data_IF_481067077415
#
_entry.id   IF_481067077415
#
_cell.length_a   1.000
_cell.length_b   1.000
_cell.length_c   1.000
_cell.angle_alpha   90.00
_cell.angle_beta   90.00
_cell.angle_gamma   90.00
#
_symmetry.space_group_name_H-M   'P 1'
#
loop_
_entity.id
_entity.type
_entity.pdbx_description
1 polymer ?
#
# COMPACT_ATOMS: atom_id res chain seq x y z
N UNK A 1 27.13 -62.16 -2.56
CA UNK A 1 25.63 -62.05 -3.48
C UNK A 1 24.83 -60.19 -2.42
N UNK A 2 25.12 -59.16 -2.52
CA UNK A 2 24.33 -58.40 -3.56
C UNK A 2 23.16 -58.83 -4.08
N UNK A 3 22.45 -58.15 -3.94
CA UNK A 3 21.29 -56.75 -3.47
C UNK A 3 20.48 -56.62 -2.44
N UNK A 4 19.75 -56.08 -1.95
CA UNK A 4 19.56 -54.81 -2.03
C UNK A 4 19.12 -53.41 -0.52
N UNK A 5 19.08 -52.50 -0.93
CA UNK A 5 18.14 -51.25 0.09
C UNK A 5 17.24 -50.94 -0.46
N UNK A 6 16.19 -50.34 0.19
CA UNK A 6 15.05 -49.74 -0.12
C UNK A 6 14.98 -48.44 0.28
N UNK A 7 15.93 -47.33 0.51
CA UNK A 7 15.60 -45.88 1.17
C UNK A 7 14.46 -45.57 0.81
N UNK A 8 13.04 -45.46 0.95
CA UNK A 8 12.41 -44.18 0.40
C UNK A 8 12.64 -43.16 1.10
N UNK A 9 12.79 -42.29 -0.23
CA UNK A 9 12.94 -41.02 -0.03
C UNK A 9 11.66 -40.46 -0.70
N UNK A 10 10.87 -39.96 0.16
CA UNK A 10 9.81 -38.99 0.44
C UNK A 10 10.54 -37.64 -0.20
N UNK A 11 10.27 -37.51 -1.41
CA UNK A 11 9.84 -35.81 -2.05
C UNK A 11 8.54 -35.00 -1.14
N UNK A 12 9.50 -34.25 -0.32
CA UNK A 12 8.64 -32.92 0.57
C UNK A 12 8.33 -32.01 -0.54
N UNK A 13 7.83 -31.94 -1.44
CA UNK A 13 7.25 -30.96 -2.53
C UNK A 13 7.44 -29.83 -1.75
N UNK A 14 8.09 -29.06 -1.72
CA UNK A 14 7.88 -27.29 -1.49
C UNK A 14 6.84 -26.78 -2.25
N UNK A 15 5.69 -26.35 -1.95
CA UNK A 15 5.01 -25.70 -2.47
C UNK A 15 5.79 -24.32 -2.47
N UNK A 16 6.21 -24.00 -3.33
CA UNK A 16 6.41 -21.79 -3.24
C UNK A 16 5.02 -21.17 -3.03
N UNK A 17 5.11 -20.91 -1.90
CA UNK A 17 4.20 -19.81 -1.50
C UNK A 17 5.09 -18.41 -1.96
N UNK A 18 4.18 -18.25 -2.88
CA UNK A 18 4.36 -16.86 -3.67
C UNK A 18 4.25 -15.93 -2.20
N UNK A 19 4.77 -14.98 -2.06
CA UNK A 19 4.26 -14.23 -0.55
C UNK A 19 3.50 -13.50 -1.06
N UNK A 20 2.04 -13.55 -0.10
CA UNK A 20 0.70 -12.80 -0.39
C UNK A 20 1.41 -10.94 -0.51
N UNK A 21 0.78 -10.53 -1.61
CA UNK A 21 1.30 -9.28 -1.25
C UNK A 21 1.44 -8.42 0.08
N UNK A 22 2.50 -8.01 0.57
CA UNK A 22 2.46 -7.54 2.66
C UNK A 22 1.69 -6.76 2.71
N UNK A 23 0.87 -6.42 1.94
CA UNK A 23 -0.25 -5.52 2.57
C UNK A 23 -1.35 -5.34 1.63
N UNK A 24 -2.07 -6.69 0.66
CA UNK A 24 -3.06 -6.85 0.06
C UNK A 24 -4.49 -6.22 0.84
N UNK A 25 -4.96 -5.20 0.12
CA UNK A 25 -6.74 -4.68 0.74
C UNK A 25 -7.82 -5.72 0.19
N UNK A 26 -8.63 -6.56 1.04
CA UNK A 26 -9.33 -7.27 -0.11
C UNK A 26 -10.63 -6.33 -0.61
N UNK A 27 -11.05 -6.34 -1.45
CA UNK A 27 -12.17 -5.53 -2.47
C UNK A 27 -11.50 -4.67 -3.28
N UNK A 28 -10.57 -4.04 -2.42
CA UNK A 28 -9.41 -2.92 -3.25
C UNK A 28 -9.38 -3.02 -4.69
N UNK A 29 -9.25 -2.14 -5.31
CA UNK A 29 -8.53 -1.99 -6.80
C UNK A 29 -7.72 -0.40 -6.98
N UNK A 30 -6.17 -0.61 -7.21
CA UNK A 30 -5.18 0.28 -7.04
C UNK A 30 -6.05 0.75 -8.37
N UNK A 31 -6.38 0.40 -9.45
CA UNK A 31 -6.80 1.75 -10.61
C UNK A 31 -7.78 2.75 -10.66
N UNK A 32 -8.95 1.81 -9.25
CA UNK A 32 -9.47 3.25 -8.64
C UNK A 32 -8.98 4.08 -7.66
N UNK A 33 -8.31 3.55 -6.97
CA UNK A 33 -7.55 4.28 -6.23
C UNK A 33 -6.66 5.70 -6.65
N UNK A 34 -6.25 5.01 -7.84
CA UNK A 34 -5.33 6.30 -8.67
C UNK A 34 -6.50 7.24 -9.26
N UNK A 35 -7.87 6.71 -9.75
CA UNK A 35 -8.78 7.73 -10.18
C UNK A 35 -9.14 8.44 -8.84
N UNK A 36 -9.25 8.19 -7.95
CA UNK A 36 -10.20 8.80 -6.81
C UNK A 36 -8.81 9.96 -6.35
N UNK A 37 -7.11 9.57 -6.21
CA UNK A 37 -6.17 10.18 -6.31
C UNK A 37 -6.07 11.56 -7.12
N UNK A 38 -6.63 11.41 -8.09
CA UNK A 38 -6.93 12.18 -9.22
C UNK A 38 -7.92 13.16 -8.75
N UNK A 39 -9.21 12.71 -8.31
CA UNK A 39 -10.21 13.47 -8.58
C UNK A 39 -10.22 14.34 -7.34
N UNK A 40 -9.87 13.60 -5.90
CA UNK A 40 -9.88 14.63 -4.83
C UNK A 40 -8.42 15.59 -4.87
N UNK A 41 -7.23 15.48 -5.38
CA UNK A 41 -6.31 16.05 -5.69
C UNK A 41 -5.37 16.21 -4.85
N UNK A 42 -5.14 14.97 -4.57
CA UNK A 42 -4.01 14.38 -4.24
C UNK A 42 -2.52 14.87 -4.28
N UNK A 43 -2.46 15.30 -5.30
CA UNK A 43 -0.84 15.36 -6.32
C UNK A 43 -0.91 17.33 -6.03
N UNK A 44 -2.07 18.27 -5.16
CA UNK A 44 -1.70 19.63 -5.16
C UNK A 44 -0.75 19.67 -3.96
N UNK A 45 -0.46 18.36 -2.64
CA UNK A 45 0.39 18.35 -2.04
C UNK A 45 1.62 17.40 -1.84
N UNK A 46 1.26 16.32 -3.00
CA UNK A 46 2.60 15.03 -3.07
C UNK A 46 2.69 15.01 -4.85
N UNK A 47 3.99 15.02 -4.72
CA UNK A 47 4.35 14.18 -6.01
C UNK A 47 4.14 12.78 -5.97
N UNK A 48 3.21 12.35 -6.68
CA UNK A 48 2.99 10.72 -6.71
C UNK A 48 3.21 10.52 -8.27
N UNK A 49 3.71 8.74 -7.99
CA UNK A 49 4.00 8.17 -9.60
C UNK A 49 2.92 8.15 -10.15
N UNK A 50 2.22 8.30 -11.23
CA UNK A 50 1.16 7.72 -12.15
C UNK A 50 0.32 8.95 -12.20
N UNK A 51 0.15 10.08 -11.26
CA UNK A 51 -0.19 11.66 -11.31
C UNK A 51 1.02 12.57 -12.35
N UNK A 52 0.31 12.70 -13.45
CA UNK A 52 1.10 13.89 -14.16
C UNK A 52 1.01 15.15 -14.12
N UNK A 53 -0.09 15.80 -13.20
CA UNK A 53 0.19 17.40 -12.85
C UNK A 53 -1.31 17.48 -11.68
N UNK A 54 -0.74 17.91 -10.61
CA UNK A 54 0.07 18.87 -10.48
C UNK A 54 0.80 17.74 -9.65
N UNK A 55 1.84 18.43 -8.71
CA UNK A 55 3.08 17.36 -8.10
C UNK A 55 3.43 18.22 -7.40
N UNK A 56 2.79 18.28 -6.16
CA UNK A 56 2.85 19.12 -4.56
C UNK A 56 4.26 18.59 -3.82
N UNK A 57 5.18 19.50 -2.86
CA UNK A 57 6.12 19.06 -2.32
C UNK A 57 5.86 19.23 -0.90
N UNK A 58 5.00 19.88 -0.30
CA UNK A 58 4.48 19.92 0.93
C UNK A 58 4.04 18.95 1.36
N UNK A 59 3.43 17.76 1.23
CA UNK A 59 3.54 16.21 1.98
C UNK A 59 4.53 15.25 1.87
N UNK A 60 5.52 15.99 0.21
CA UNK A 60 6.67 14.90 0.05
C UNK A 60 6.39 14.35 -0.67
N UNK A 61 7.28 13.73 -1.80
CA UNK A 61 7.03 12.28 -2.78
C UNK A 61 6.28 11.16 -1.97
N UNK A 62 5.60 10.10 -3.02
CA UNK A 62 5.08 9.02 -2.49
C UNK A 62 5.95 8.30 -3.41
N UNK A 63 6.80 7.94 -4.01
CA UNK A 63 7.52 7.09 -4.66
C UNK A 63 8.13 6.28 -3.66
N UNK A 64 8.02 4.74 -3.39
CA UNK A 64 8.45 3.86 -2.41
C UNK A 64 7.40 4.18 -1.49
N UNK A 65 6.09 4.31 -1.50
CA UNK A 65 5.38 4.55 -0.28
C UNK A 65 5.02 2.98 0.07
N UNK A 66 4.78 2.25 -0.54
CA UNK A 66 4.76 0.53 -0.61
C UNK A 66 5.60 0.03 0.54
N UNK A 67 6.87 0.39 0.71
CA UNK A 67 8.21 -0.21 1.25
C UNK A 67 8.38 0.58 2.77
N UNK A 68 7.57 1.63 3.31
CA UNK A 68 7.85 2.55 3.85
C UNK A 68 7.01 1.99 5.73
N UNK A 69 7.81 1.28 6.46
CA UNK A 69 7.88 1.15 7.45
C UNK A 69 6.44 1.45 8.55
N UNK A 70 6.58 2.89 8.44
CA UNK A 70 5.73 4.35 9.23
C UNK A 70 4.25 5.30 8.17
N UNK A 71 3.32 5.43 8.19
CA UNK A 71 2.74 6.40 7.64
C UNK A 71 3.15 7.95 8.29
N UNK A 72 3.79 8.72 7.46
CA UNK A 72 4.01 10.25 8.04
C UNK A 72 5.11 10.45 9.00
N UNK A 73 6.09 9.26 9.24
CA UNK A 73 6.97 9.12 10.42
C UNK A 73 6.35 8.84 11.62
N UNK A 74 5.03 8.42 12.24
CA UNK A 74 4.40 8.42 12.81
C UNK A 74 4.02 7.22 13.20
N UNK A 75 3.05 6.53 12.08
CA UNK A 75 1.72 5.16 12.65
C UNK A 75 2.46 4.41 12.04
N UNK A 76 2.12 3.14 12.41
CA UNK A 76 2.96 1.69 11.57
C UNK A 76 2.07 1.93 10.26
N UNK A 77 2.54 1.43 9.00
CA UNK A 77 2.17 1.37 7.89
C UNK A 77 1.27 -0.07 7.63
N UNK A 78 -0.25 0.03 8.11
CA UNK A 78 -1.11 -1.33 7.89
C UNK A 78 -1.80 -1.01 7.27
N UNK A 79 -2.77 -1.76 6.97
CA UNK A 79 -4.12 -1.15 5.72
C UNK A 79 -4.76 -0.70 6.38
N UNK A 80 -5.48 -1.04 7.38
CA UNK A 80 -6.54 -0.53 8.07
C UNK A 80 -6.03 1.20 8.87
N UNK A 81 -4.54 1.55 9.30
CA UNK A 81 -4.13 2.10 9.64
C UNK A 81 -4.01 3.45 8.34
N UNK A 82 -3.77 2.40 7.12
CA UNK A 82 -3.29 4.12 5.69
C UNK A 82 -5.08 4.55 5.30
N UNK A 83 -5.85 3.22 5.61
CA UNK A 83 -7.08 3.34 4.88
C UNK A 83 -7.89 4.96 6.12
N UNK A 84 -7.54 4.51 7.24
CA UNK A 84 -8.39 6.22 8.29
C UNK A 84 -7.71 7.33 7.93
N UNK A 85 -6.05 7.10 7.65
CA UNK A 85 -5.45 7.87 7.17
C UNK A 85 -5.29 9.24 6.32
N UNK A 86 -5.68 8.40 5.18
CA UNK A 86 -5.80 9.18 4.06
C UNK A 86 -7.18 9.78 3.65
N UNK A 87 -8.70 9.00 4.50
CA UNK A 87 -9.59 9.16 4.54
C UNK A 87 -9.26 10.62 5.36
N UNK A 88 -9.06 10.57 6.73
CA UNK A 88 -8.88 11.54 8.02
C UNK A 88 -7.63 11.93 8.83
N UNK A 89 -6.74 11.88 8.21
CA UNK A 89 -5.55 12.28 8.61
C UNK A 89 -5.48 13.41 10.72
N UNK A 90 -6.26 13.96 10.13
CA UNK A 90 -6.48 15.02 11.47
C UNK A 90 -7.30 13.93 12.82
N UNK A 91 -8.24 12.80 12.57
CA UNK A 91 -8.40 12.62 13.74
C UNK A 91 -7.68 11.13 14.11
N UNK A 92 -6.06 10.91 13.37
CA UNK A 92 -5.26 9.97 13.82
C UNK A 92 -4.08 10.88 14.25
N UNK A 93 -3.69 12.29 13.75
CA UNK A 93 -2.59 12.85 13.84
C UNK A 93 -3.18 14.79 14.08
N UNK A 94 -4.27 14.84 15.15
CA UNK A 94 -4.86 16.70 14.97
C UNK A 94 -4.08 17.72 14.65
N UNK A 95 -2.49 17.66 14.84
CA UNK A 95 -1.58 18.85 14.48
C UNK A 95 -1.20 18.87 12.81
N UNK A 96 -1.65 17.69 12.22
CA UNK A 96 -1.16 17.20 10.58
C UNK A 96 -1.70 18.37 9.44
N UNK A 97 -0.68 18.95 8.45
CA UNK A 97 -1.35 19.87 7.59
C UNK A 97 -1.97 18.94 6.45
N UNK A 98 -2.07 17.61 6.71
CA UNK A 98 -3.51 16.86 5.80
C UNK A 98 -4.87 16.79 6.03
N UNK A 99 -5.28 17.65 5.18
CA UNK A 99 -6.93 17.57 5.80
C UNK A 99 -7.54 16.09 5.65
N UNK A 100 -8.76 15.98 6.44
CA UNK A 100 -9.48 15.29 6.13
C UNK A 100 -10.44 15.38 4.42
N UNK A 101 -9.96 13.89 3.87
CA UNK A 101 -10.13 14.25 2.47
C UNK A 101 -12.11 14.04 1.88
N UNK A 102 -12.48 14.21 1.21
CA UNK A 102 -14.31 14.10 0.40
C UNK A 102 -14.54 12.81 -0.34
N UNK A 103 -13.70 11.57 0.58
CA UNK A 103 -13.97 10.23 0.03
C UNK A 103 -14.31 9.28 0.99
N UNK A 104 -15.38 8.45 0.58
CA UNK A 104 -15.53 7.34 1.40
C UNK A 104 -14.62 6.04 1.59
N UNK A 105 -15.06 5.15 2.54
CA UNK A 105 -14.14 4.27 3.14
C UNK A 105 -13.93 3.09 2.14
N UNK A 106 -14.35 3.27 1.00
CA UNK A 106 -14.23 1.70 -0.18
C UNK A 106 -13.25 2.50 -1.28
N UNK A 107 -13.70 4.32 -0.86
CA UNK A 107 -12.52 4.76 -2.17
C UNK A 107 -10.99 5.03 -1.22
N UNK A 108 -11.01 5.21 0.12
CA UNK A 108 -10.12 5.23 1.14
C UNK A 108 -9.03 3.97 0.89
N UNK A 109 -10.17 2.90 0.87
CA UNK A 109 -9.50 1.72 0.67
C UNK A 109 -8.58 1.00 -0.51
N UNK A 110 -9.41 2.02 -1.82
CA UNK A 110 -8.91 2.03 -3.12
C UNK A 110 -7.32 2.91 -3.05
N UNK A 111 -7.52 4.30 -2.39
CA UNK A 111 -6.30 4.91 -2.92
C UNK A 111 -5.25 3.97 -1.93
N UNK A 112 -5.40 3.80 -0.44
CA UNK A 112 -4.75 2.92 0.40
C UNK A 112 -3.10 1.24 -0.96
N UNK A 113 -4.52 1.28 -1.79
CA UNK A 113 -4.75 -0.17 -2.32
C UNK A 113 -2.92 0.31 -3.01
N UNK A 114 -3.98 1.53 -3.93
CA UNK A 114 -2.61 2.02 -5.14
C UNK A 114 -1.59 2.64 -4.69
N UNK A 115 -1.23 3.05 -3.37
CA UNK A 115 -0.12 3.61 -2.63
C UNK A 115 0.76 2.06 -2.26
N UNK A 116 0.08 0.96 -1.82
CA UNK A 116 0.95 0.04 -1.58
C UNK A 116 1.32 -0.75 -3.13
N UNK A 117 1.04 -0.09 -3.99
CA UNK A 117 1.83 -0.56 -5.40
C UNK A 117 2.80 0.59 -5.42
N UNK A 118 3.28 1.48 -5.30
CA UNK A 118 4.42 1.98 -5.40
C UNK A 118 5.65 1.55 -4.51
N UNK A 119 6.08 0.79 -4.97
CA UNK A 119 7.85 0.40 -4.58
C UNK A 119 8.91 0.66 -5.06
N UNK A 120 9.89 1.06 -4.33
CA UNK A 120 11.96 1.47 -5.25
C UNK A 120 11.89 0.02 -5.43
N UNK A 121 12.07 0.00 -6.76
CA UNK A 121 12.96 -0.87 -7.80
C UNK A 121 14.60 -0.62 -7.02
#
# INVERSE_FOLDING_TARGET
MRLLALAATGLVGACAQNPEPRRAIAGAEPKRGLAVIERVGCGACHDIPGVSWPKGATGGPLAAFGDRPFIAGRLPNQPQVLTAWVRDAPALAPTTAMPAMPINEAEARDVAAYLYTLHGR
#
